data_IF_914345506472
#
_entry.id   IF_914345506472
#
_cell.length_a   1.000
_cell.length_b   1.000
_cell.length_c   1.000
_cell.angle_alpha   90.00
_cell.angle_beta   90.00
_cell.angle_gamma   90.00
#
_symmetry.space_group_name_H-M   'P 1'
#
loop_
_entity.id
_entity.type
_entity.pdbx_description
1 polymer ?
#
# COMPACT_ATOMS: atom_id res chain seq x y z
N UNK A 1 -14.17 27.72 28.96
CA UNK A 1 -13.86 25.70 29.40
C UNK A 1 -13.75 25.51 29.94
N UNK A 2 -14.64 24.65 30.96
CA UNK A 2 -13.78 23.80 32.19
C UNK A 2 -13.22 22.78 31.93
N UNK A 3 -11.99 23.00 32.69
CA UNK A 3 -10.87 22.04 32.53
C UNK A 3 -11.08 20.32 32.76
N UNK A 4 -12.25 19.91 33.62
CA UNK A 4 -12.82 18.89 32.98
C UNK A 4 -13.34 18.39 31.65
N UNK A 5 -13.63 19.27 31.05
CA UNK A 5 -14.72 19.08 29.81
C UNK A 5 -13.01 18.90 28.90
N UNK A 6 -12.11 19.56 29.16
CA UNK A 6 -10.67 19.56 28.24
C UNK A 6 -10.43 18.24 28.17
N UNK A 7 -9.79 17.75 29.50
CA UNK A 7 -9.75 16.49 30.24
C UNK A 7 -10.76 15.57 28.90
N UNK A 8 -11.98 15.41 29.49
CA UNK A 8 -12.55 14.68 28.84
C UNK A 8 -12.41 14.77 27.32
N UNK A 9 -12.57 15.77 26.15
CA UNK A 9 -12.32 16.19 24.83
C UNK A 9 -10.78 15.70 24.64
N UNK A 10 -9.67 15.72 25.39
CA UNK A 10 -8.27 14.97 25.22
C UNK A 10 -8.62 13.91 24.96
N UNK A 11 -9.28 12.95 26.02
CA UNK A 11 -9.39 11.52 25.84
C UNK A 11 -10.06 10.63 24.74
N UNK A 12 -11.10 11.75 24.68
CA UNK A 12 -12.18 10.91 23.42
C UNK A 12 -11.20 11.18 21.83
N UNK A 13 -10.60 12.27 21.95
CA UNK A 13 -9.54 12.78 20.60
C UNK A 13 -8.89 11.68 20.44
N UNK A 14 -7.63 11.12 21.75
CA UNK A 14 -6.70 10.02 21.40
C UNK A 14 -7.32 8.55 21.83
N UNK A 15 -8.28 8.36 21.84
CA UNK A 15 -8.94 7.17 21.14
C UNK A 15 -9.77 6.65 20.25
N UNK A 16 -10.05 7.97 19.63
CA UNK A 16 -10.42 7.99 17.93
C UNK A 16 -9.35 7.94 17.60
N UNK A 17 -8.25 7.98 17.40
CA UNK A 17 -6.88 8.12 16.28
C UNK A 17 -6.37 6.73 16.57
N UNK A 18 -6.54 5.98 17.68
CA UNK A 18 -6.02 4.66 18.32
C UNK A 18 -6.45 3.26 17.33
N UNK A 19 -7.96 3.66 16.93
CA UNK A 19 -8.65 2.69 16.15
C UNK A 19 -8.44 3.08 15.08
N UNK A 20 -7.98 4.18 14.36
CA UNK A 20 -7.75 4.39 12.96
C UNK A 20 -6.71 3.86 12.49
N UNK A 21 -5.60 3.39 13.17
CA UNK A 21 -4.54 2.78 13.28
C UNK A 21 -4.64 1.63 13.04
N UNK A 22 -5.51 0.72 13.65
CA UNK A 22 -5.75 -1.11 13.40
C UNK A 22 -5.12 -1.07 11.64
N UNK A 23 -5.94 -1.03 11.29
CA UNK A 23 -5.15 -0.86 9.71
C UNK A 23 -4.02 -0.61 9.73
N UNK A 24 -3.18 -0.45 10.11
CA UNK A 24 -1.81 0.02 9.93
C UNK A 24 -0.80 -1.47 10.07
N UNK A 25 -1.51 -2.06 11.69
CA UNK A 25 -0.57 -2.79 12.10
C UNK A 25 -1.47 -4.58 12.05
N UNK A 26 -2.22 -4.67 10.85
CA UNK A 26 -2.94 -6.09 10.77
C UNK A 26 -0.92 -6.67 10.96
N UNK A 27 -1.17 -7.72 11.07
CA UNK A 27 -0.08 -8.45 10.57
C UNK A 27 -0.36 -9.56 9.24
N UNK A 28 0.09 -9.25 8.57
CA UNK A 28 -0.07 -10.08 7.44
C UNK A 28 0.54 -11.21 6.97
N UNK A 29 -0.01 -12.63 6.81
CA UNK A 29 0.69 -13.49 6.61
C UNK A 29 1.71 -13.33 5.78
N UNK A 30 3.16 -14.59 6.14
CA UNK A 30 4.05 -14.20 5.78
C UNK A 30 4.16 -15.00 4.02
N UNK A 31 4.45 -14.42 3.69
CA UNK A 31 4.63 -14.22 1.77
C UNK A 31 5.68 -15.53 1.41
N UNK A 32 4.70 -16.40 0.91
CA UNK A 32 5.49 -17.81 0.52
C UNK A 32 6.12 -17.66 -0.51
N UNK A 33 6.90 -16.77 -0.98
CA UNK A 33 7.70 -16.99 -2.40
C UNK A 33 6.57 -15.69 -3.54
N UNK A 34 7.05 -14.94 -3.94
CA UNK A 34 6.62 -14.27 -5.09
C UNK A 34 6.99 -15.05 -6.21
N UNK A 35 5.71 -14.69 -6.96
CA UNK A 35 5.72 -15.50 -8.92
C UNK A 35 7.59 -14.05 -9.05
N UNK A 36 7.76 -15.12 -10.66
CA UNK A 36 9.16 -14.29 -11.24
C UNK A 36 8.56 -13.32 -12.03
N UNK A 37 9.32 -11.91 -11.80
CA UNK A 37 8.84 -10.52 -12.86
C UNK A 37 9.19 -11.04 -14.08
N UNK A 38 8.05 -11.09 -14.86
CA UNK A 38 8.04 -11.03 -16.33
C UNK A 38 6.95 -10.88 -16.88
N UNK A 39 6.75 -10.73 -18.59
CA UNK A 39 5.66 -9.51 -19.10
C UNK A 39 4.49 -10.64 -19.37
N UNK A 40 4.28 -11.88 -18.64
CA UNK A 40 3.25 -12.87 -18.31
C UNK A 40 2.65 -12.51 -17.19
N UNK A 41 3.72 -12.72 -15.60
CA UNK A 41 3.58 -12.60 -14.74
C UNK A 41 2.50 -10.95 -14.35
N UNK A 42 3.60 -10.03 -15.03
CA UNK A 42 3.29 -8.68 -14.78
C UNK A 42 1.70 -8.28 -15.44
N UNK A 43 1.03 -9.21 -16.20
CA UNK A 43 -0.19 -8.86 -16.79
C UNK A 43 -1.33 -8.70 -15.52
N UNK A 44 -2.15 -7.79 -15.35
CA UNK A 44 -3.62 -7.29 -14.17
C UNK A 44 -3.80 -9.06 -13.85
N UNK A 45 -4.40 -9.30 -14.61
CA UNK A 45 -5.21 -10.54 -14.21
C UNK A 45 -3.98 -12.11 -13.78
N UNK A 46 -3.24 -12.20 -13.62
CA UNK A 46 -1.88 -12.73 -12.75
C UNK A 46 -1.21 -11.85 -11.57
N UNK A 47 -1.45 -10.63 -11.48
CA UNK A 47 -1.15 -10.25 -9.91
C UNK A 47 -2.11 -10.40 -9.13
N UNK A 48 -3.26 -9.84 -9.90
CA UNK A 48 -4.75 -10.04 -9.21
C UNK A 48 -5.19 -11.65 -8.46
N UNK A 49 -4.11 -12.33 -8.98
CA UNK A 49 -4.23 -13.53 -8.17
C UNK A 49 -3.44 -13.92 -6.71
N UNK A 50 -2.19 -12.66 -6.84
CA UNK A 50 -1.22 -12.94 -5.79
C UNK A 50 -1.84 -12.68 -4.40
N UNK A 51 -1.82 -13.38 -3.37
CA UNK A 51 -1.86 -13.66 -2.34
C UNK A 51 -0.85 -13.41 -1.13
N UNK A 52 -0.90 -13.10 0.17
CA UNK A 52 -1.65 -12.42 0.52
C UNK A 52 -2.04 -10.91 0.20
N UNK A 53 -2.76 -9.77 0.23
CA UNK A 53 -2.42 -8.85 -0.65
C UNK A 53 -1.46 -7.93 -0.31
N UNK A 54 -0.48 -8.18 0.70
CA UNK A 54 1.15 -7.37 1.00
C UNK A 54 1.52 -8.14 -0.12
N UNK A 55 1.61 -9.14 -0.25
CA UNK A 55 2.18 -10.35 -1.76
C UNK A 55 1.94 -9.69 -2.93
N UNK A 56 0.73 -9.12 -2.98
CA UNK A 56 -0.12 -9.00 -4.54
C UNK A 56 0.41 -6.90 -4.74
N UNK A 57 0.67 -6.57 -3.60
CA UNK A 57 0.85 -4.47 -3.42
C UNK A 57 2.76 -5.37 -3.93
N UNK A 58 3.74 -5.68 -2.93
CA UNK A 58 5.06 -6.30 -3.03
C UNK A 58 4.90 -6.28 -4.60
N UNK A 59 4.70 -7.22 -5.52
CA UNK A 59 4.34 -7.88 -6.84
C UNK A 59 3.88 -6.95 -7.61
N UNK A 60 2.87 -5.99 -7.50
CA UNK A 60 2.24 -4.91 -8.26
C UNK A 60 3.54 -4.24 -8.37
N UNK A 61 4.15 -3.44 -7.03
CA UNK A 61 5.11 -2.33 -7.28
C UNK A 61 6.77 -2.69 -7.98
N UNK A 62 6.87 -4.26 -8.10
CA UNK A 62 8.12 -4.97 -8.58
C UNK A 62 7.70 -4.46 -10.26
N UNK A 63 6.61 -4.76 -10.76
CA UNK A 63 6.25 -5.18 -11.65
C UNK A 63 5.72 -3.51 -12.33
N UNK A 64 5.50 -2.69 -11.82
CA UNK A 64 5.63 -1.58 -12.02
C UNK A 64 6.69 -0.62 -12.39
N UNK A 65 8.14 -1.13 -11.10
CA UNK A 65 9.14 -0.88 -11.77
C UNK A 65 9.99 -1.09 -12.77
N UNK A 66 9.68 -2.44 -13.25
CA UNK A 66 10.24 -3.40 -14.06
C UNK A 66 9.99 -2.55 -16.01
N UNK A 67 9.38 -1.39 -15.90
CA UNK A 67 9.01 -0.67 -16.86
C UNK A 67 9.81 -1.31 -17.99
N UNK A 68 9.22 -1.49 -19.08
CA UNK A 68 9.77 -1.39 -20.52
C UNK A 68 9.68 -0.29 -20.70
N UNK A 69 10.67 0.33 -21.33
CA UNK A 69 11.24 1.57 -21.55
C UNK A 69 10.40 3.00 -21.57
N UNK A 70 10.14 3.76 -20.44
CA UNK A 70 8.99 4.78 -20.34
C UNK A 70 9.31 5.16 -21.59
N UNK A 71 8.18 5.45 -22.27
CA UNK A 71 7.86 5.81 -23.57
C UNK A 71 7.88 7.68 -22.94
N UNK A 72 9.03 8.26 -23.02
CA UNK A 72 9.37 9.58 -22.42
C UNK A 72 8.32 10.64 -23.81
N UNK A 73 7.36 11.05 -23.70
CA UNK A 73 7.20 12.64 -24.47
C UNK A 73 8.34 13.18 -24.98
N UNK A 74 8.28 12.87 -26.40
CA UNK A 74 9.56 13.82 -27.21
C UNK A 74 9.58 14.95 -26.43
N UNK A 75 10.98 14.81 -26.50
CA UNK A 75 11.75 16.41 -26.15
C UNK A 75 10.94 17.54 -27.31
N UNK A 76 10.84 18.57 -26.15
CA UNK A 76 10.17 19.78 -26.96
C UNK A 76 11.44 20.82 -26.66
N UNK A 77 11.99 21.06 -27.68
CA UNK A 77 13.13 22.31 -27.47
C UNK A 77 12.12 23.52 -27.20
N UNK A 78 12.67 24.09 -26.56
CA UNK A 78 11.94 25.90 -26.07
C UNK A 78 12.85 26.70 -26.90
#
# INVERSE_FOLDING_TARGET
>A
MNMKIKKLAAVILFSGVTLQLSGCFDSEPEVTKLPEVNDQNCKPAAVAKVTPDSARQQFAGLCSRRGTAVQTSPEVKW
#
